data_IF_433724273040
#
_entry.id   IF_433724273040
#
_cell.length_a   1.000
_cell.length_b   1.000
_cell.length_c   1.000
_cell.angle_alpha   90.00
_cell.angle_beta   90.00
_cell.angle_gamma   90.00
#
_symmetry.space_group_name_H-M   'P 1'
#
loop_
_entity.id
_entity.type
_entity.pdbx_description
1 polymer ?
#
# COMPACT_ATOMS: atom_id res chain seq x y z
N UNK A 1 35.47 -6.35 -58.57
CA UNK A 1 34.52 -7.21 -57.37
C UNK A 1 34.22 -6.22 -56.45
N UNK A 2 32.66 -6.03 -56.99
CA UNK A 2 32.37 -5.18 -56.35
C UNK A 2 31.66 -5.42 -55.18
N UNK A 3 32.09 -4.87 -53.14
CA UNK A 3 31.30 -5.26 -52.57
C UNK A 3 30.25 -4.62 -52.26
N UNK A 4 29.30 -5.65 -51.74
CA UNK A 4 27.92 -5.19 -51.74
C UNK A 4 27.65 -4.63 -50.16
N UNK A 5 27.64 -3.61 -49.68
CA UNK A 5 27.66 -3.42 -48.50
C UNK A 5 26.30 -3.57 -48.22
N UNK A 6 26.12 -4.84 -47.12
CA UNK A 6 24.48 -4.78 -46.20
C UNK A 6 24.49 -3.68 -45.80
N UNK A 7 23.58 -3.14 -46.13
CA UNK A 7 22.74 -1.67 -45.06
C UNK A 7 21.67 -2.45 -44.30
N UNK A 8 22.55 -2.63 -43.05
CA UNK A 8 21.56 -2.77 -41.40
C UNK A 8 20.48 -1.70 -42.10
N UNK A 9 19.17 -2.86 -41.82
CA UNK A 9 17.74 -2.07 -42.01
C UNK A 9 18.06 -1.10 -40.17
N UNK A 10 17.51 -0.12 -40.21
CA UNK A 10 17.39 0.57 -39.11
C UNK A 10 16.29 -0.41 -38.37
N UNK A 11 16.67 -0.39 -36.94
CA UNK A 11 15.68 -1.13 -36.00
C UNK A 11 14.65 -0.51 -35.64
N UNK A 12 13.64 -1.00 -36.00
CA UNK A 12 12.22 -0.30 -35.84
C UNK A 12 12.06 0.48 -34.33
N UNK A 13 11.64 1.17 -34.11
CA UNK A 13 11.57 2.06 -32.22
C UNK A 13 10.76 0.85 -31.94
N UNK A 14 11.19 0.33 -30.42
CA UNK A 14 10.45 -0.49 -30.25
C UNK A 14 8.82 0.48 -29.64
N UNK A 15 8.10 0.49 -30.04
CA UNK A 15 6.68 1.27 -29.70
C UNK A 15 6.30 0.85 -28.81
N UNK A 16 6.26 0.06 -28.39
CA UNK A 16 5.36 -1.19 -27.79
C UNK A 16 5.53 -1.03 -25.52
N UNK A 17 4.76 -1.10 -25.03
CA UNK A 17 4.68 -1.11 -23.14
C UNK A 17 5.88 -2.05 -23.18
N UNK A 18 6.03 -3.23 -23.73
CA UNK A 18 7.38 -3.83 -23.24
C UNK A 18 8.82 -3.95 -23.29
N UNK A 19 8.94 -2.37 -24.14
CA UNK A 19 10.07 -1.70 -23.87
C UNK A 19 10.35 -1.11 -23.00
N UNK A 20 9.26 -0.07 -22.48
CA UNK A 20 9.36 0.59 -21.37
C UNK A 20 9.58 -0.41 -20.23
N UNK A 21 8.83 -1.73 -20.25
CA UNK A 21 9.38 -2.85 -18.64
C UNK A 21 10.48 -3.01 -19.26
N UNK A 22 11.58 -3.51 -20.36
CA UNK A 22 12.47 -3.86 -20.08
C UNK A 22 14.15 -2.62 -20.09
N UNK A 23 13.46 -1.54 -20.85
CA UNK A 23 14.37 -0.55 -20.08
C UNK A 23 14.31 0.08 -19.34
N UNK A 24 13.25 0.14 -18.10
CA UNK A 24 13.00 1.08 -17.20
C UNK A 24 12.13 0.20 -16.10
N UNK A 25 11.83 -0.74 -16.54
CA UNK A 25 10.68 -1.64 -14.88
C UNK A 25 11.28 -2.48 -14.69
N UNK A 26 12.24 -3.46 -15.45
CA UNK A 26 12.54 -4.72 -15.18
C UNK A 26 14.02 -4.46 -14.21
N UNK A 27 14.97 -3.71 -14.51
CA UNK A 27 15.93 -3.51 -14.07
C UNK A 27 15.60 -2.27 -12.64
N UNK A 28 14.39 -1.57 -12.35
CA UNK A 28 14.38 -0.93 -11.00
C UNK A 28 13.87 -1.34 -10.10
N UNK A 29 13.99 -0.71 -9.09
CA UNK A 29 13.84 -1.22 -7.25
C UNK A 29 12.67 -1.24 -7.15
N UNK A 30 12.05 -2.56 -6.34
CA UNK A 30 10.72 -2.86 -6.36
C UNK A 30 10.35 -2.64 -4.71
N UNK A 31 9.78 -1.87 -4.07
CA UNK A 31 10.02 -1.47 -2.56
C UNK A 31 8.53 -1.65 -2.17
N UNK A 32 7.92 -2.16 -1.13
CA UNK A 32 7.14 -2.60 -0.26
C UNK A 32 6.40 -1.87 0.96
N UNK A 33 5.45 -0.97 0.47
CA UNK A 33 5.12 -0.35 1.28
C UNK A 33 3.93 -0.20 2.09
N UNK A 34 3.65 -1.62 2.42
CA UNK A 34 1.83 -2.33 2.92
C UNK A 34 2.57 -3.26 4.17
N UNK A 35 1.83 -2.86 4.80
CA UNK A 35 1.87 -3.76 6.33
C UNK A 35 1.13 -4.99 6.07
N UNK A 36 1.49 -6.84 6.05
CA UNK A 36 1.05 -7.49 5.68
C UNK A 36 -0.06 -7.27 6.73
N UNK A 37 -1.48 -7.55 6.55
CA UNK A 37 -2.49 -7.58 7.20
C UNK A 37 -2.69 -9.18 8.44
N UNK A 38 -2.41 -8.45 10.04
CA UNK A 38 -2.70 -9.79 10.46
C UNK A 38 -3.65 -9.36 11.79
N UNK A 39 -4.12 -10.58 12.23
CA UNK A 39 -5.16 -11.07 13.26
C UNK A 39 -4.90 -9.77 14.31
N UNK A 40 -4.04 -9.32 14.48
CA UNK A 40 -3.73 -8.14 15.48
C UNK A 40 -2.72 -7.74 15.15
N UNK A 41 -3.31 -6.10 15.10
CA UNK A 41 -2.57 -4.88 14.76
C UNK A 41 -3.10 -3.34 14.83
N UNK A 42 -2.27 -2.30 14.56
CA UNK A 42 -2.88 -1.41 14.76
C UNK A 42 -4.13 -1.02 14.04
N UNK A 43 -4.98 -0.51 14.90
CA UNK A 43 -6.57 -0.27 14.20
C UNK A 43 -7.27 0.41 14.92
N UNK A 44 -8.40 1.42 14.20
CA UNK A 44 -9.00 2.35 15.20
C UNK A 44 -9.71 2.13 16.73
N UNK A 45 -9.45 2.99 17.73
CA UNK A 45 -9.51 2.31 18.52
C UNK A 45 -11.27 1.75 18.73
N UNK A 46 -12.21 2.37 17.71
CA UNK A 46 -13.20 2.10 17.88
C UNK A 46 -13.84 0.65 17.36
N UNK A 47 -12.98 0.56 15.91
CA UNK A 47 -12.99 -1.14 15.38
C UNK A 47 -12.44 -2.73 15.93
N UNK A 48 -13.17 -3.57 16.00
CA UNK A 48 -12.64 -4.97 16.19
C UNK A 48 -10.84 -5.35 15.69
N UNK A 49 -10.58 -6.22 16.19
CA UNK A 49 -9.55 -6.59 15.29
C UNK A 49 -9.91 -7.63 14.33
N UNK A 50 -9.07 -8.87 13.58
CA UNK A 50 -9.49 -9.68 12.60
C UNK A 50 -9.11 -11.11 13.10
N UNK A 51 -9.85 -11.96 12.89
CA UNK A 51 -9.82 -13.13 13.34
C UNK A 51 -9.30 -14.17 11.99
N UNK A 52 -8.39 -15.10 11.98
CA UNK A 52 -7.98 -15.84 10.82
C UNK A 52 -8.01 -17.61 11.41
N UNK A 53 -8.45 -18.01 10.76
CA UNK A 53 -8.84 -19.40 10.49
C UNK A 53 -8.47 -20.37 10.01
N UNK A 54 -8.70 -21.71 9.98
CA UNK A 54 -8.76 -22.51 8.68
C UNK A 54 -10.07 -22.53 8.10
N UNK A 55 -10.25 -22.76 6.92
CA UNK A 55 -11.15 -22.60 5.99
C UNK A 55 -11.89 -23.69 6.37
N UNK A 56 -13.48 -23.82 6.58
CA UNK A 56 -14.54 -25.24 6.80
C UNK A 56 -14.74 -25.51 5.11
N UNK A 57 -15.24 -26.68 5.09
CA UNK A 57 -16.15 -27.11 3.99
C UNK A 57 -17.46 -26.23 4.57
N UNK A 58 -18.06 -25.75 3.41
CA UNK A 58 -19.49 -25.56 3.16
C UNK A 58 -20.69 -26.14 3.26
N UNK A 59 -19.73 -27.48 2.48
CA UNK A 59 -21.33 -28.51 1.91
C UNK A 59 -20.37 -29.56 1.99
N UNK A 60 -21.06 -30.71 2.01
CA UNK A 60 -20.48 -31.78 2.32
C UNK A 60 -19.97 -32.83 0.35
N UNK A 61 -18.65 -32.94 0.19
CA UNK A 61 -18.21 -33.42 -1.30
C UNK A 61 -18.03 -34.42 -1.18
N UNK A 62 -18.99 -35.52 -1.63
CA UNK A 62 -18.57 -37.45 -1.25
C UNK A 62 -17.39 -37.81 -1.85
N UNK A 63 -16.57 -38.45 -1.00
CA UNK A 63 -15.42 -39.18 -0.84
C UNK A 63 -14.03 -38.15 -0.40
N UNK A 64 -14.50 -36.98 -0.09
CA UNK A 64 -13.42 -35.94 0.33
C UNK A 64 -13.43 -35.27 1.25
N UNK A 65 -14.39 -34.38 1.75
CA UNK A 65 -14.91 -33.85 3.38
C UNK A 65 -16.10 -33.65 3.32
N UNK A 66 -16.44 -33.56 4.98
CA UNK A 66 -17.88 -33.10 5.08
C UNK A 66 -18.12 -31.67 5.38
N UNK A 67 -19.11 -31.48 5.25
CA UNK A 67 -19.19 -29.86 5.94
C UNK A 67 -19.12 -29.63 7.65
N UNK A 68 -18.60 -28.82 7.53
CA UNK A 68 -17.82 -28.18 8.89
C UNK A 68 -16.19 -28.54 8.94
N UNK A 69 -15.61 -29.68 8.21
CA UNK A 69 -14.41 -30.33 8.27
C UNK A 69 -13.07 -29.03 7.76
N UNK A 70 -12.36 -28.83 8.17
CA UNK A 70 -11.29 -27.86 7.77
C UNK A 70 -10.52 -28.57 7.14
N UNK A 71 -9.82 -28.42 6.10
CA UNK A 71 -8.84 -28.11 4.67
C UNK A 71 -7.80 -28.43 5.44
N UNK A 72 -7.35 -29.39 5.07
CA UNK A 72 -5.53 -29.81 6.06
C UNK A 72 -5.03 -30.39 4.81
N UNK A 73 -3.51 -30.35 4.90
CA UNK A 73 -2.51 -30.78 3.19
C UNK A 73 -2.68 -32.50 4.22
N UNK A 74 -2.60 -32.89 5.01
CA UNK A 74 -2.56 -34.59 5.05
C UNK A 74 -3.70 -34.94 4.60
N UNK A 75 -5.14 -34.49 4.63
CA UNK A 75 -6.43 -35.15 4.44
C UNK A 75 -6.64 -35.18 2.96
N UNK A 76 -6.47 -33.71 2.37
CA UNK A 76 -7.04 -32.99 1.64
C UNK A 76 -5.82 -32.75 0.38
N UNK A 77 -4.77 -32.83 0.99
CA UNK A 77 -3.52 -31.85 -0.25
C UNK A 77 -3.55 -30.50 -0.07
N UNK A 78 -4.11 -29.94 0.43
CA UNK A 78 -4.32 -28.06 1.03
C UNK A 78 -4.67 -27.79 1.65
N UNK A 79 -4.89 -26.49 2.37
CA UNK A 79 -5.15 -25.63 3.05
C UNK A 79 -6.10 -24.52 2.75
N UNK A 80 -6.61 -24.04 3.18
CA UNK A 80 -7.28 -22.88 2.88
C UNK A 80 -7.30 -21.79 4.83
N UNK A 81 -7.19 -20.37 4.27
CA UNK A 81 -7.47 -19.70 5.37
C UNK A 81 -8.99 -18.68 5.32
N UNK A 82 -9.54 -18.97 6.72
CA UNK A 82 -10.62 -17.95 6.81
C UNK A 82 -10.60 -16.52 7.11
N UNK A 83 -10.85 -15.31 6.86
CA UNK A 83 -10.66 -14.10 7.22
C UNK A 83 -11.64 -13.61 7.82
N UNK A 84 -12.28 -13.72 9.28
CA UNK A 84 -13.03 -12.83 9.77
C UNK A 84 -12.71 -11.22 9.81
N UNK A 85 -13.11 -10.14 9.24
CA UNK A 85 -12.83 -8.68 8.93
C UNK A 85 -13.56 -8.00 9.47
N UNK A 86 -13.76 -7.68 10.50
CA UNK A 86 -14.53 -6.61 11.49
C UNK A 86 -14.40 -4.74 10.92
N UNK A 87 -13.68 -4.59 10.18
CA UNK A 87 -13.58 -3.42 9.00
C UNK A 87 -13.10 -3.91 7.97
N UNK A 88 -13.68 -2.80 6.57
CA UNK A 88 -12.69 -2.26 5.84
C UNK A 88 -11.48 -1.19 6.08
N UNK A 89 -11.48 -0.74 7.19
CA UNK A 89 -10.87 0.50 7.60
C UNK A 89 -9.39 -0.49 8.56
N UNK A 90 -8.50 -1.53 7.64
CA UNK A 90 -7.62 -2.31 8.78
C UNK A 90 -6.65 -1.95 8.16
N UNK A 91 -5.32 -1.74 8.60
CA UNK A 91 -4.07 -2.00 8.09
C UNK A 91 -3.50 -0.60 6.73
N UNK A 92 -2.90 -1.25 6.32
CA UNK A 92 -2.35 -0.22 5.29
C UNK A 92 -3.88 -0.22 4.25
N UNK A 93 -4.58 1.12 4.10
CA UNK A 93 -5.97 1.04 3.23
C UNK A 93 -5.61 2.31 2.22
N UNK A 94 -6.66 2.64 1.20
CA UNK A 94 -7.55 3.44 0.78
C UNK A 94 -8.64 3.55 1.31
N UNK A 95 -8.92 5.19 1.35
CA UNK A 95 -10.63 5.76 1.68
C UNK A 95 -11.03 6.30 0.39
N UNK A 96 -12.36 5.70 0.01
CA UNK A 96 -12.81 6.45 -1.01
C UNK A 96 -14.25 7.16 -0.32
N UNK A 97 -14.46 8.38 -0.94
CA UNK A 97 -15.09 9.34 -0.87
C UNK A 97 -16.40 9.01 0.18
N UNK A 98 -16.93 7.71 0.11
CA UNK A 98 -18.19 7.01 0.34
C UNK A 98 -17.63 6.71 1.59
N UNK A 99 -16.90 6.92 2.32
CA UNK A 99 -16.30 6.62 3.98
C UNK A 99 -17.36 7.97 4.88
N UNK A 100 -16.97 8.89 4.09
CA UNK A 100 -17.55 10.32 4.73
C UNK A 100 -18.93 10.70 4.20
N UNK A 101 -19.20 10.51 3.20
CA UNK A 101 -20.26 10.75 2.30
C UNK A 101 -20.86 9.53 1.80
N UNK A 102 -22.41 9.81 1.93
CA UNK A 102 -23.36 9.31 1.66
C UNK A 102 -23.42 9.23 -0.71
N UNK A 103 -23.66 10.00 -0.57
CA UNK A 103 -23.22 10.19 -2.26
C UNK A 103 -21.74 9.76 -2.86
N UNK A 104 -20.54 9.55 -1.90
CA UNK A 104 -19.10 9.23 -2.47
C UNK A 104 -19.40 8.03 -3.41
N UNK A 105 -18.16 8.17 -4.10
CA UNK A 105 -18.03 7.48 -4.73
C UNK A 105 -17.31 6.17 -3.90
N UNK A 106 -17.73 4.83 -4.32
CA UNK A 106 -17.34 3.53 -3.24
C UNK A 106 -16.08 3.19 -3.60
N UNK A 107 -15.25 2.23 -3.15
CA UNK A 107 -13.39 1.84 -3.71
C UNK A 107 -14.02 0.70 -4.90
N UNK A 108 -15.27 0.10 -5.40
CA UNK A 108 -15.25 -0.36 -6.00
C UNK A 108 -15.77 0.52 -7.55
N UNK A 109 -16.14 1.50 -7.40
CA UNK A 109 -16.22 3.11 -8.43
C UNK A 109 -15.10 3.23 -8.80
N UNK A 110 -13.78 3.05 -8.13
CA UNK A 110 -12.77 3.76 -8.35
C UNK A 110 -12.02 3.39 -9.70
N UNK A 111 -11.52 3.94 -10.84
CA UNK A 111 -10.81 4.02 -12.34
C UNK A 111 -9.62 2.80 -11.75
N UNK A 112 -9.27 1.83 -12.97
CA UNK A 112 -8.21 1.24 -12.89
C UNK A 112 -7.10 1.89 -13.11
N UNK A 113 -7.51 3.40 -13.63
CA UNK A 113 -6.41 4.17 -13.95
C UNK A 113 -6.08 4.66 -12.88
N UNK A 114 -6.06 4.32 -11.28
CA UNK A 114 -5.58 4.41 -10.01
C UNK A 114 -4.29 3.81 -10.27
N UNK A 115 -4.06 2.44 -10.99
CA UNK A 115 -2.75 1.13 -10.86
C UNK A 115 -1.66 2.01 -11.09
N UNK A 116 -1.34 2.52 -11.55
CA UNK A 116 0.44 3.35 -11.60
C UNK A 116 0.40 4.71 -12.07
N UNK A 117 1.29 5.67 -10.81
CA UNK A 117 1.06 7.15 -11.35
C UNK A 117 2.68 7.29 -10.19
N UNK A 118 3.29 8.78 -10.64
CA UNK A 118 4.21 9.50 -9.99
C UNK A 118 4.31 9.58 -8.69
N UNK A 119 5.41 8.81 -7.98
CA UNK A 119 5.34 8.84 -6.42
C UNK A 119 6.10 10.38 -6.12
N UNK A 120 5.47 10.90 -5.31
CA UNK A 120 6.16 12.23 -4.36
C UNK A 120 6.46 11.61 -2.80
N UNK A 121 7.73 12.23 -2.72
CA UNK A 121 7.48 11.63 -0.48
C UNK A 121 8.09 13.07 -0.06
N UNK A 122 7.40 13.53 1.06
CA UNK A 122 7.45 15.15 1.48
C UNK A 122 8.06 14.23 2.75
N UNK A 123 9.64 14.81 3.05
CA UNK A 123 9.86 14.09 4.54
C UNK A 123 9.59 15.20 5.68
N UNK A 124 8.86 14.83 6.63
CA UNK A 124 8.45 15.27 7.97
C UNK A 124 9.00 14.94 9.08
N UNK A 125 9.51 13.38 8.86
CA UNK A 125 10.17 13.25 10.04
C UNK A 125 10.95 13.68 11.07
N UNK A 126 11.52 14.77 10.70
CA UNK A 126 12.58 15.49 11.45
C UNK A 126 11.96 16.14 13.03
N UNK A 127 11.10 17.05 11.54
CA UNK A 127 10.25 17.67 12.65
C UNK A 127 9.12 17.11 13.81
N UNK A 128 8.55 15.95 13.19
CA UNK A 128 7.91 14.75 13.79
C UNK A 128 8.60 14.35 15.16
N UNK A 129 10.12 14.06 14.98
CA UNK A 129 11.01 13.79 16.21
C UNK A 129 11.03 15.00 17.28
N UNK A 130 11.23 16.06 16.41
CA UNK A 130 10.91 17.20 17.69
C UNK A 130 9.63 17.63 18.31
N UNK A 131 8.48 17.55 17.26
CA UNK A 131 7.08 17.19 18.11
C UNK A 131 5.97 16.58 17.33
N UNK A 132 5.88 15.24 17.87
CA UNK A 132 5.09 13.95 17.40
C UNK A 132 3.53 14.41 16.67
N UNK A 133 2.95 15.72 17.04
CA UNK A 133 1.84 16.26 16.55
C UNK A 133 2.38 16.94 15.67
N UNK A 134 3.41 17.11 14.71
CA UNK A 134 3.41 18.11 13.28
C UNK A 134 2.94 17.62 12.47
N UNK A 135 1.73 18.68 11.83
CA UNK A 135 1.37 18.54 10.79
C UNK A 135 2.14 18.55 9.49
N UNK A 136 1.74 18.03 8.73
CA UNK A 136 2.39 18.79 7.07
C UNK A 136 1.89 20.24 6.68
N UNK A 137 2.92 21.44 6.71
CA UNK A 137 2.35 22.44 5.81
C UNK A 137 2.55 22.96 4.31
N UNK A 138 2.05 24.03 4.30
CA UNK A 138 1.95 24.46 2.92
C UNK A 138 3.52 24.78 2.55
N UNK A 139 4.53 24.91 3.86
CA UNK A 139 5.63 25.58 3.35
C UNK A 139 6.51 24.83 3.60
N UNK A 140 6.55 23.74 3.73
CA UNK A 140 7.31 21.99 3.75
C UNK A 140 6.92 22.06 2.46
N UNK A 141 5.59 21.67 1.50
CA UNK A 141 5.59 20.95 -0.02
C UNK A 141 6.33 22.55 -0.40
N UNK A 142 6.31 23.73 -0.08
CA UNK A 142 7.10 24.49 -1.04
C UNK A 142 8.70 24.99 -0.68
N UNK A 143 9.20 23.92 -0.11
CA UNK A 143 10.46 23.48 0.47
C UNK A 143 11.09 22.16 -0.42
N UNK A 144 10.05 21.73 -0.35
CA UNK A 144 9.86 20.31 -0.86
C UNK A 144 10.99 20.93 -2.47
N UNK A 145 9.58 21.20 -3.20
CA UNK A 145 9.31 21.84 -4.82
C UNK A 145 10.61 22.31 -5.06
N UNK A 146 10.60 23.23 -4.10
CA UNK A 146 12.25 24.05 -4.46
C UNK A 146 13.14 23.01 -4.79
N UNK A 147 13.54 22.53 -4.26
CA UNK A 147 14.63 21.37 -4.10
C UNK A 147 14.21 20.44 -5.62
N UNK A 148 12.90 19.57 -5.63
CA UNK A 148 12.58 18.21 -6.38
C UNK A 148 12.04 18.74 -7.24
N UNK A 149 11.56 19.98 -7.83
CA UNK A 149 10.92 20.52 -8.99
C UNK A 149 9.58 20.51 -8.34
N UNK A 150 8.22 21.09 -9.25
CA UNK A 150 6.91 21.22 -9.26
C UNK A 150 6.17 19.81 -8.27
N UNK A 151 5.19 19.45 -7.74
CA UNK A 151 4.21 18.21 -7.48
C UNK A 151 3.84 18.08 -8.77
N UNK A 152 3.94 16.57 -9.95
CA UNK A 152 3.54 16.70 -10.68
C UNK A 152 1.86 16.11 -10.69
N UNK A 153 1.12 16.74 -11.91
CA UNK A 153 -0.62 16.19 -11.66
C UNK A 153 -0.82 15.29 -11.74
N UNK A 154 -1.23 14.42 -10.93
CA UNK A 154 -2.19 13.36 -10.80
C UNK A 154 -1.31 12.44 -10.70
N UNK A 155 -0.24 13.09 -9.51
CA UNK A 155 0.59 12.18 -8.59
C UNK A 155 0.54 11.94 -7.27
N UNK A 156 0.91 10.97 -6.95
CA UNK A 156 0.41 10.12 -5.63
C UNK A 156 1.85 11.02 -4.65
N UNK A 157 1.34 11.57 -3.69
CA UNK A 157 1.84 12.40 -2.50
C UNK A 157 1.90 11.71 -0.89
N UNK A 158 3.50 10.74 -0.54
CA UNK A 158 3.43 10.25 0.63
C UNK A 158 4.03 11.13 1.40
N UNK A 159 3.95 11.10 2.76
CA UNK A 159 3.98 12.12 3.81
C UNK A 159 5.03 11.24 5.04
N UNK A 160 6.43 11.16 4.52
CA UNK A 160 6.92 10.90 5.18
C UNK A 160 7.14 11.13 6.70
N UNK A 161 6.69 10.35 7.83
CA UNK A 161 6.65 10.88 9.54
C UNK A 161 7.49 9.47 9.98
N UNK A 162 7.67 8.58 9.66
CA UNK A 162 8.86 7.45 10.24
C UNK A 162 7.88 6.82 11.25
N UNK A 163 6.77 7.57 11.56
CA UNK A 163 5.75 6.74 12.24
C UNK A 163 5.53 5.49 12.60
N UNK A 164 5.55 4.68 10.97
CA UNK A 164 5.31 2.98 10.41
C UNK A 164 6.90 2.11 11.64
N UNK A 165 7.56 2.77 11.73
CA UNK A 165 8.62 2.21 12.73
C UNK A 165 7.52 1.48 13.84
N UNK A 166 7.08 2.37 14.49
CA UNK A 166 6.37 1.45 15.47
C UNK A 166 4.97 0.68 15.48
N UNK A 167 5.00 0.21 14.47
CA UNK A 167 3.75 -0.51 14.17
C UNK A 167 3.73 -1.94 14.55
N UNK A 168 5.02 -2.44 15.63
CA UNK A 168 4.28 -3.64 16.29
C UNK A 168 4.04 -3.24 17.92
N UNK A 169 3.43 -1.51 18.04
CA UNK A 169 2.56 -1.32 19.19
C UNK A 169 1.50 -0.69 18.64
N UNK A 170 0.15 -1.25 18.88
CA UNK A 170 -0.55 -0.73 18.50
C UNK A 170 -1.55 0.24 19.31
N UNK A 171 -1.26 0.41 20.71
CA UNK A 171 -1.31 1.26 21.36
C UNK A 171 -0.91 2.85 21.07
N UNK A 172 0.09 2.70 20.26
CA UNK A 172 0.87 3.89 19.80
C UNK A 172 0.03 4.63 18.46
N UNK A 173 -0.34 3.65 18.06
CA UNK A 173 -1.62 4.27 16.78
C UNK A 173 -3.07 4.94 17.16
N UNK A 174 -3.38 4.59 18.46
CA UNK A 174 -4.54 4.56 18.87
C UNK A 174 -4.58 5.84 19.59
N UNK A 175 -3.31 6.26 20.00
CA UNK A 175 -2.72 7.72 21.14
C UNK A 175 -2.17 9.05 20.13
N UNK A 176 -2.81 10.23 20.63
CA UNK A 176 -2.88 11.22 20.04
C UNK A 176 -1.67 12.00 21.17
N UNK A 177 -0.51 12.98 20.62
CA UNK A 177 -0.45 13.15 19.06
C UNK A 177 -0.35 12.49 18.52
N UNK A 178 -0.30 12.60 16.60
CA UNK A 178 0.23 11.56 16.07
C UNK A 178 0.59 12.80 14.69
N UNK A 179 1.68 12.39 14.14
CA UNK A 179 1.43 13.21 13.04
C UNK A 179 0.68 13.26 12.01
N UNK A 180 0.68 14.54 10.93
CA UNK A 180 -0.43 13.81 10.45
C UNK A 180 -0.16 15.55 8.76
N UNK A 181 -1.48 15.81 8.49
CA UNK A 181 -1.68 16.64 7.26
C UNK A 181 -2.48 18.07 7.35
N UNK A 182 -1.54 18.69 7.57
CA UNK A 182 -2.44 20.65 7.99
C UNK A 182 -4.10 20.59 6.37
N UNK A 183 -5.28 21.04 7.29
CA UNK A 183 -6.55 21.45 6.13
C UNK A 183 -5.54 21.92 4.74
N UNK A 184 -4.75 22.87 5.31
CA UNK A 184 -3.91 23.83 3.98
C UNK A 184 -3.50 23.20 3.33
N UNK A 185 -2.52 22.33 3.86
CA UNK A 185 -1.87 21.64 2.99
C UNK A 185 -2.25 20.38 1.89
N UNK A 186 -3.31 19.90 2.34
CA UNK A 186 -4.39 19.02 1.84
C UNK A 186 -5.11 19.61 0.53
N UNK A 187 -5.75 21.14 0.94
CA UNK A 187 -6.26 21.99 0.30
C UNK A 187 -5.19 22.23 -1.44
N UNK A 188 -4.26 22.85 -0.62
CA UNK A 188 -3.11 22.97 -1.94
C UNK A 188 -2.21 21.92 -2.88
N UNK A 189 -2.02 20.70 -1.95
CA UNK A 189 -2.15 19.37 -2.60
C UNK A 189 -2.91 18.79 -4.00
N UNK A 190 -4.67 18.92 -3.30
CA UNK A 190 -5.70 18.63 -3.88
C UNK A 190 -6.19 19.64 -5.43
N UNK A 191 -6.16 20.83 -5.12
CA UNK A 191 -6.56 21.81 -5.56
C UNK A 191 -5.51 22.75 -6.15
N UNK A 192 -4.79 22.95 -5.94
CA UNK A 192 -3.19 23.63 -6.32
C UNK A 192 -2.72 22.89 -7.75
N UNK A 193 -1.91 21.56 -6.55
CA UNK A 193 -1.19 20.63 -7.54
C UNK A 193 -2.23 19.18 -8.28
N UNK A 194 -3.44 19.21 -8.05
CA UNK A 194 -4.15 18.24 -8.24
C UNK A 194 -3.72 16.62 -8.70
N UNK A 195 -3.69 16.58 -7.51
CA UNK A 195 -2.87 15.26 -7.11
C UNK A 195 -4.08 14.33 -7.27
N UNK A 196 -3.66 13.08 -7.53
CA UNK A 196 -4.59 11.87 -7.21
C UNK A 196 -5.21 11.67 -6.08
N UNK A 197 -4.42 11.54 -5.20
CA UNK A 197 -4.12 11.28 -3.62
C UNK A 197 -3.12 11.70 -2.87
N UNK A 198 -3.15 11.68 -1.66
CA UNK A 198 -1.99 11.52 -0.43
C UNK A 198 -2.29 10.69 0.34
N UNK A 199 -1.01 10.20 0.97
CA UNK A 199 -1.21 8.83 1.99
C UNK A 199 0.14 9.83 2.76
N UNK A 200 -0.54 8.78 4.19
CA UNK A 200 0.25 8.70 5.70
C UNK A 200 1.05 7.69 6.14
N UNK A 201 1.24 7.47 7.53
CA UNK A 201 1.65 6.30 8.17
C UNK A 201 1.04 6.42 9.14
N UNK A 202 0.31 7.26 9.94
CA UNK A 202 -0.68 7.29 10.51
C UNK A 202 -1.61 6.38 10.54
N UNK A 203 -2.94 5.92 11.23
CA UNK A 203 -4.51 5.54 10.65
C UNK A 203 -5.54 6.73 11.11
N UNK A 204 -4.90 8.08 10.42
CA UNK A 204 -5.49 8.85 10.21
C UNK A 204 -4.99 10.30 9.93
N UNK A 205 -5.76 10.98 8.25
CA UNK A 205 -5.36 12.27 8.10
C UNK A 205 -4.52 13.49 9.33
N UNK A 206 -4.84 13.28 10.15
CA UNK A 206 -5.17 14.20 11.38
C UNK A 206 -5.29 14.22 12.88
N UNK A 207 -4.95 15.06 13.98
CA UNK A 207 -5.29 14.85 15.32
C UNK A 207 -6.50 16.12 15.17
N UNK A 208 -6.84 16.56 14.57
CA UNK A 208 -8.24 17.59 14.99
C UNK A 208 -9.49 16.48 16.04
N UNK A 209 -10.05 17.41 16.75
CA UNK A 209 -11.21 17.12 17.31
C UNK A 209 -12.31 16.45 16.00
N UNK A 210 -12.51 16.70 15.22
CA UNK A 210 -13.54 16.48 14.12
C UNK A 210 -12.77 15.85 12.92
N UNK A 211 -11.68 15.43 12.87
CA UNK A 211 -11.07 15.50 11.83
C UNK A 211 -11.43 16.05 10.26
N UNK A 212 -11.52 17.49 11.10
CA UNK A 212 -11.32 18.72 9.55
C UNK A 212 -10.62 18.16 8.35
N UNK A 213 -9.18 17.64 8.21
CA UNK A 213 -8.48 17.25 7.39
C UNK A 213 -9.43 16.23 6.64
N UNK A 214 -9.64 14.89 6.75
CA UNK A 214 -10.42 14.13 6.48
C UNK A 214 -11.68 14.75 5.81
N UNK A 215 -12.81 14.64 7.01
CA UNK A 215 -13.61 15.73 6.62
C UNK A 215 -13.79 16.39 5.44
N UNK A 216 -12.68 17.18 5.36
CA UNK A 216 -13.09 17.87 4.00
C UNK A 216 -12.67 17.23 2.64
N UNK A 217 -11.36 16.36 2.61
CA UNK A 217 -11.09 15.02 1.70
C UNK A 217 -11.59 14.55 1.23
N UNK A 218 -13.29 14.09 2.23
CA UNK A 218 -13.77 12.91 1.40
C UNK A 218 -15.15 13.30 0.90
N UNK A 219 -15.34 14.85 1.70
CA UNK A 219 -16.57 15.39 1.20
C UNK A 219 -16.46 15.93 -0.55
N UNK A 220 -15.28 16.37 -0.52
CA UNK A 220 -15.02 17.15 -1.86
C UNK A 220 -14.36 15.87 -2.30
N UNK A 221 -14.76 14.59 -2.58
CA UNK A 221 -14.44 13.64 -3.05
C UNK A 221 -13.17 12.85 -4.25
N UNK A 222 -12.11 13.48 -2.58
CA UNK A 222 -10.83 12.73 -2.91
C UNK A 222 -11.05 11.52 -2.03
N UNK A 223 -9.62 10.98 -2.29
CA UNK A 223 -9.09 9.58 -1.65
C UNK A 223 -7.76 10.03 -0.74
N UNK A 224 -7.42 9.02 0.29
CA UNK A 224 -6.07 9.26 1.14
C UNK A 224 -5.93 7.64 1.02
N UNK A 225 -4.85 7.64 1.59
CA UNK A 225 -4.06 6.54 1.94
C UNK A 225 -3.52 6.37 3.87
N UNK A 226 -3.97 5.41 4.22
CA UNK A 226 -3.55 5.24 5.63
C UNK A 226 -2.45 4.42 5.85
N UNK A 227 -2.06 4.18 7.05
CA UNK A 227 -0.71 2.63 7.79
C UNK A 227 0.05 2.59 6.60
N UNK A 228 0.27 3.78 5.83
CA UNK A 228 1.92 2.91 4.70
C UNK A 228 2.73 2.88 5.34
N UNK A 229 3.86 2.13 4.95
CA UNK A 229 4.75 1.49 5.41
C UNK A 229 6.31 1.88 4.61
N UNK A 230 7.72 1.95 5.41
CA UNK A 230 8.68 2.01 4.72
C UNK A 230 8.92 3.06 3.76
N UNK A 231 8.29 4.96 4.09
CA UNK A 231 8.99 5.92 3.40
C UNK A 231 9.48 6.47 3.56
N UNK A 232 10.74 5.93 4.33
CA UNK A 232 12.30 5.96 4.51
C UNK A 232 13.04 5.66 3.39
N UNK A 233 12.64 4.31 3.08
CA UNK A 233 13.27 3.75 1.58
C UNK A 233 13.29 4.43 0.50
N UNK A 234 12.42 5.32 0.47
CA UNK A 234 12.05 5.90 -0.64
C UNK A 234 12.89 7.12 -1.30
N UNK A 235 13.05 7.78 -2.50
CA UNK A 235 13.45 8.57 -3.15
C UNK A 235 12.08 9.50 -2.99
N UNK A 236 12.48 11.10 -2.50
CA UNK A 236 12.00 11.99 -2.73
C UNK A 236 11.12 12.05 -4.29
N UNK A 237 11.56 12.39 -5.11
CA UNK A 237 11.09 12.09 -6.08
C UNK A 237 11.50 10.52 -7.60
N UNK A 238 11.03 11.33 -8.42
CA UNK A 238 11.40 10.57 -9.58
C UNK A 238 11.30 8.64 -9.75
N UNK A 239 10.29 8.14 -8.29
CA UNK A 239 9.44 6.55 -8.74
C UNK A 239 8.40 6.77 -9.07
N UNK A 240 7.85 5.57 -9.17
CA UNK A 240 6.33 5.72 -9.59
C UNK A 240 5.73 4.88 -7.89
N UNK A 241 4.25 4.98 -8.21
CA UNK A 241 3.77 3.55 -7.49
C UNK A 241 2.64 2.97 -7.89
N UNK A 242 2.83 1.78 -7.67
CA UNK A 242 1.75 1.09 -8.11
C UNK A 242 0.67 0.67 -7.34
N UNK A 243 -0.23 0.55 -7.28
CA UNK A 243 -1.52 0.95 -6.16
C UNK A 243 -2.55 -0.62 -6.96
N UNK A 244 -2.37 -1.26 -5.87
CA UNK A 244 -3.61 -2.01 -6.05
C UNK A 244 -4.37 -2.15 -4.59
N UNK A 245 -5.53 -2.39 -4.23
CA UNK A 245 -6.87 -2.58 -3.37
C UNK A 245 -7.72 -3.75 -3.56
N UNK A 246 -8.13 -4.50 -2.84
CA UNK A 246 -9.17 -5.08 -2.99
C UNK A 246 -10.61 -3.90 -2.87
N UNK A 247 -11.67 -4.59 -3.87
CA UNK A 247 -12.51 -4.42 -4.34
C UNK A 247 -14.00 -5.07 -4.57
N UNK A 248 -14.52 -4.62 -2.93
CA UNK A 248 -15.44 -5.12 -2.88
C UNK A 248 -17.16 -4.18 -3.15
N UNK A 249 -17.58 -4.99 -3.82
CA UNK A 249 -18.61 -4.49 -4.47
C UNK A 249 -19.28 -3.04 -3.48
N UNK A 250 -19.39 -2.14 -3.45
CA UNK A 250 -20.01 -0.78 -2.63
C UNK A 250 -19.25 -0.96 -1.31
N UNK A 251 -17.82 -1.44 -1.91
CA UNK A 251 -17.05 -0.75 0.33
C UNK A 251 -17.33 0.54 -0.05
N UNK A 252 -17.00 0.92 1.74
CA UNK A 252 -16.58 2.11 1.77
C UNK A 252 -15.00 2.44 2.23
N UNK A 253 -14.42 1.56 2.51
CA UNK A 253 -12.80 1.12 2.50
C UNK A 253 -12.03 0.41 1.24
N UNK A 254 -10.60 0.00 2.09
CA UNK A 254 -10.27 -1.25 1.05
C UNK A 254 -8.74 -1.23 1.68
N UNK A 255 -8.61 -2.13 2.00
CA UNK A 255 -7.14 -3.12 2.10
C UNK A 255 -6.18 -2.59 0.56
N UNK A 256 -5.28 -1.79 1.01
CA UNK A 256 -4.08 -1.49 -0.44
C UNK A 256 -3.04 -2.30 -0.44
N UNK A 257 -2.40 -2.35 -1.32
CA UNK A 257 -0.98 -3.13 -1.73
C UNK A 257 -0.45 -1.81 -2.41
N UNK A 258 1.12 -1.24 -2.16
CA UNK A 258 1.58 0.14 -2.79
C UNK A 258 2.60 -0.55 -2.84
N UNK A 259 3.09 -0.31 -4.15
CA UNK A 259 4.52 -0.71 -4.52
C UNK A 259 5.41 0.35 -5.31
N UNK A 260 6.24 1.26 -4.34
CA UNK A 260 6.93 1.66 -5.29
C UNK A 260 7.96 1.36 -5.86
N UNK A 261 7.92 1.63 -7.43
CA UNK A 261 9.20 1.41 -8.57
C UNK A 261 10.01 2.66 -8.63
N UNK A 262 11.47 2.62 -7.87
CA UNK A 262 12.35 3.11 -7.94
C UNK A 262 13.40 3.29 -9.12
N UNK A 263 14.60 3.90 -9.25
CA UNK A 263 15.68 3.48 -10.12
C UNK A 263 16.05 2.29 -9.66
N UNK A 264 17.22 2.16 -10.66
CA UNK A 264 17.91 0.98 -11.13
C UNK A 264 18.70 0.65 -9.95
N UNK A 265 19.63 2.19 -9.80
CA UNK A 265 20.73 2.23 -8.78
C UNK A 265 20.21 2.97 -7.60
N UNK A 266 18.65 3.01 -7.14
CA UNK A 266 18.37 3.11 -5.46
C UNK A 266 19.06 1.92 -4.46
N UNK A 267 19.97 2.35 -3.46
CA UNK A 267 20.11 1.60 -2.59
C UNK A 267 19.09 0.49 -1.84
N UNK A 268 17.69 0.86 -1.91
CA UNK A 268 16.53 -0.17 -1.00
C UNK A 268 15.74 -0.92 -2.49
N UNK A 269 15.05 -1.54 -1.76
CA UNK A 269 14.28 -2.50 -2.64
C UNK A 269 14.79 -4.03 -3.33
N UNK A 270 14.40 -4.44 -4.62
CA UNK A 270 14.28 -5.97 -4.71
C UNK A 270 13.88 -5.40 -6.75
N UNK A 271 14.83 -5.62 -7.09
CA UNK A 271 14.70 -5.69 -9.01
C UNK A 271 14.29 -7.40 -8.93
N UNK A 272 13.88 -7.55 -10.17
CA UNK A 272 13.19 -8.70 -10.75
C UNK A 272 13.53 -9.97 -10.66
N UNK A 273 15.36 -9.72 -11.15
CA UNK A 273 16.64 -10.43 -11.25
C UNK A 273 17.19 -10.98 -9.82
N UNK A 274 16.83 -9.84 -8.68
CA UNK A 274 16.75 -10.29 -7.30
C UNK A 274 16.09 -11.49 -6.65
N UNK A 275 14.32 -10.73 -6.92
CA UNK A 275 13.20 -11.65 -6.17
C UNK A 275 12.63 -11.61 -7.68
N UNK A 276 12.35 -12.67 -8.75
CA UNK A 276 12.27 -13.59 -9.74
C UNK A 276 10.65 -13.59 -9.71
N UNK A 277 10.03 -13.75 -8.31
CA UNK A 277 8.73 -14.33 -8.23
C UNK A 277 8.33 -15.85 -8.36
N UNK A 278 8.91 -16.51 -9.37
CA UNK A 278 8.66 -17.50 -9.93
C UNK A 278 9.93 -18.51 -9.92
N UNK A 279 10.56 -19.47 -9.20
CA UNK A 279 9.67 -20.41 -8.19
C UNK A 279 9.69 -19.31 -7.10
N UNK A 280 8.85 -19.39 -6.31
CA UNK A 280 8.88 -18.36 -5.50
C UNK A 280 9.74 -19.42 -4.05
N UNK A 281 10.65 -19.13 -3.17
CA UNK A 281 11.38 -19.53 -1.75
C UNK A 281 10.66 -20.60 -0.78
N UNK A 282 11.18 -21.49 -0.80
CA UNK A 282 10.43 -22.66 -0.30
C UNK A 282 10.34 -21.94 1.70
N UNK A 283 9.67 -22.87 2.36
CA UNK A 283 10.09 -22.15 3.97
C UNK A 283 10.74 -23.39 4.45
N UNK A 284 11.57 -22.73 5.49
CA UNK A 284 12.49 -23.84 6.23
C UNK A 284 11.50 -25.00 6.80
N UNK A 285 10.59 -24.95 7.24
CA UNK A 285 9.78 -26.08 8.00
C UNK A 285 8.32 -26.32 7.53
N UNK A 286 7.52 -27.65 7.53
CA UNK A 286 6.58 -27.36 7.13
C UNK A 286 5.43 -26.27 7.79
N UNK A 287 4.88 -25.35 7.19
CA UNK A 287 3.49 -24.56 7.65
C UNK A 287 2.80 -25.17 8.58
N UNK A 288 2.28 -24.20 9.47
CA UNK A 288 1.22 -24.84 10.69
C UNK A 288 0.82 -23.57 10.69
N UNK A 289 -0.74 -23.73 11.78
CA UNK A 289 -1.21 -22.18 11.97
C UNK A 289 -0.69 -22.03 13.30
N UNK A 290 -0.33 -20.67 14.10
CA UNK A 290 -0.11 -20.36 15.52
C UNK A 290 -1.48 -20.12 16.19
N UNK A 291 -1.03 -19.78 17.51
CA UNK A 291 -2.34 -19.55 18.36
C UNK A 291 -3.49 -18.54 17.59
N UNK A 292 -3.01 -17.31 16.75
CA UNK A 292 -3.91 -16.41 16.25
C UNK A 292 -3.98 -17.04 14.76
N UNK A 293 -3.98 -17.79 14.19
CA UNK A 293 -4.51 -18.56 13.12
C UNK A 293 -3.28 -18.33 12.05
N UNK A 294 -2.12 -17.64 12.32
CA UNK A 294 -1.21 -17.56 11.11
C UNK A 294 -0.11 -18.31 10.48
N UNK A 295 -0.26 -18.68 9.38
CA UNK A 295 0.85 -20.02 9.04
C UNK A 295 2.01 -19.32 9.02
N UNK A 296 2.73 -20.54 10.08
CA UNK A 296 4.29 -19.88 10.30
C UNK A 296 4.96 -21.49 9.70
N UNK A 297 6.16 -21.00 9.74
CA UNK A 297 7.07 -22.47 9.97
C UNK A 297 7.35 -22.81 11.02
N UNK A 298 7.20 -24.07 11.48
CA UNK A 298 7.35 -24.68 12.54
C UNK A 298 8.04 -26.06 12.57
N UNK A 299 9.52 -26.00 13.28
CA UNK A 299 10.36 -26.86 13.63
C UNK A 299 9.22 -27.87 14.48
N UNK A 300 9.84 -29.52 14.35
CA UNK A 300 9.73 -30.49 14.98
C UNK A 300 7.98 -31.12 15.68
N UNK A 301 7.02 -30.64 15.00
CA UNK A 301 6.12 -31.03 15.07
C UNK A 301 5.42 -32.25 13.59
N UNK A 302 6.09 -33.89 14.46
CA UNK A 302 5.46 -34.49 14.36
C UNK A 302 4.37 -34.79 14.99
#
# INVERSE_FOLDING_TARGET
>A
MSSLALAQQPAQPQTGLWSVYEQSIKGAKHIDLTHAFAPVQPVWPGFGHAEFKATTAGADIPNYVAKGDEYTYAKHGFVATSYLLTTDQYGTQLDPPAHWDEYGATISDLPATYAIRPLVVIPIHEKVTADPGYHLSVQDIRDWESRNGRVPEGAVVMVRSDWYKGWNDPARFASKPHPGVSLDALKFLHLERKILFHGHEPLDTDTTPTLEGEAWLLHNHFTQAEGVANLDKLPEAGALISIGFAKPLGGTGGYARYVAIAPADWPHGVTVAEAPGAPLPKQSAPLRRDDKGVMRPQAGAK
#
